data_IF_240839466559
#
_entry.id   IF_240839466559
#
_cell.length_a   1.000
_cell.length_b   1.000
_cell.length_c   1.000
_cell.angle_alpha   90.00
_cell.angle_beta   90.00
_cell.angle_gamma   90.00
#
_symmetry.space_group_name_H-M   'P 1'
#
loop_
_entity.id
_entity.type
_entity.pdbx_description
1 polymer ?
#
# COMPACT_ATOMS: atom_id res chain seq x y z
N UNK A 1 14.44 -15.87 -21.73
CA UNK A 1 13.96 -14.55 -21.97
C UNK A 1 13.74 -13.84 -20.89
N UNK A 2 14.33 -13.19 -20.44
CA UNK A 2 14.12 -12.13 -18.98
C UNK A 2 13.44 -11.13 -19.90
N UNK A 3 11.61 -10.50 -19.77
CA UNK A 3 11.27 -9.76 -19.96
C UNK A 3 11.28 -8.60 -18.30
N UNK A 4 12.38 -8.03 -18.91
CA UNK A 4 12.60 -6.80 -18.03
C UNK A 4 11.55 -5.69 -18.63
N UNK A 5 10.65 -5.84 -18.43
CA UNK A 5 9.58 -4.46 -18.63
C UNK A 5 9.49 -3.26 -17.25
N UNK A 6 10.80 -2.71 -17.97
CA UNK A 6 11.48 -1.03 -17.18
C UNK A 6 10.25 0.00 -18.11
N UNK A 7 9.51 -0.51 -18.06
CA UNK A 7 8.30 0.48 -17.97
C UNK A 7 7.84 1.09 -16.25
N UNK A 8 8.88 1.14 -15.73
CA UNK A 8 8.81 1.20 -14.22
C UNK A 8 7.67 2.17 -13.59
N UNK A 9 6.60 2.28 -13.51
CA UNK A 9 5.72 3.22 -12.91
C UNK A 9 6.75 2.78 -11.47
N UNK A 10 6.81 3.92 -11.16
CA UNK A 10 7.26 4.48 -9.19
C UNK A 10 6.25 4.24 -8.52
N UNK A 11 5.55 3.45 -8.21
CA UNK A 11 4.46 3.28 -7.74
C UNK A 11 4.70 3.75 -6.11
N UNK A 12 5.61 3.92 -5.51
CA UNK A 12 5.79 4.68 -4.47
C UNK A 12 5.68 6.10 -4.41
N UNK A 13 6.68 6.40 -5.85
CA UNK A 13 6.79 8.13 -6.00
C UNK A 13 4.73 8.67 -6.19
N UNK A 14 4.49 7.86 -6.80
CA UNK A 14 2.78 8.02 -7.16
C UNK A 14 1.98 8.06 -5.92
N UNK A 15 1.88 7.16 -4.73
CA UNK A 15 1.37 7.20 -3.70
C UNK A 15 1.49 8.19 -3.04
N UNK A 16 3.29 8.52 -2.87
CA UNK A 16 4.32 9.47 -2.09
C UNK A 16 3.02 11.42 -2.21
N UNK A 17 3.12 11.44 -4.00
CA UNK A 17 2.73 12.31 -4.33
C UNK A 17 1.40 12.30 -4.14
N UNK A 18 0.29 11.52 -4.00
CA UNK A 18 -1.09 11.47 -3.79
C UNK A 18 -1.43 11.92 -2.61
N UNK A 19 -0.35 11.68 -1.55
CA UNK A 19 -0.53 12.31 -0.30
C UNK A 19 -0.32 13.44 0.08
N UNK A 20 0.72 13.90 -1.12
CA UNK A 20 1.24 15.05 -0.73
C UNK A 20 2.67 15.06 -0.06
N UNK A 21 3.06 13.88 0.46
CA UNK A 21 4.23 13.32 1.06
C UNK A 21 5.74 13.63 0.59
N UNK A 22 6.18 14.26 1.05
CA UNK A 22 7.77 14.41 0.44
C UNK A 22 8.63 13.34 0.94
N UNK A 23 8.84 12.20 -0.30
CA UNK A 23 10.14 11.10 0.09
C UNK A 23 11.17 11.61 -0.42
N UNK A 24 12.51 11.86 0.64
CA UNK A 24 13.45 11.94 0.38
C UNK A 24 14.06 10.78 0.68
N UNK A 25 15.42 10.99 -1.03
CA UNK A 25 16.07 9.36 -1.41
C UNK A 25 16.74 8.85 0.17
N UNK A 26 17.19 9.39 0.75
CA UNK A 26 17.59 8.53 2.36
C UNK A 26 16.54 8.03 2.67
N UNK A 27 15.12 8.11 2.79
CA UNK A 27 13.93 7.03 3.32
C UNK A 27 13.21 5.87 1.98
N UNK A 28 13.69 6.49 0.89
CA UNK A 28 13.20 5.35 0.39
C UNK A 28 13.36 4.19 0.62
N UNK A 29 14.24 3.33 0.81
CA UNK A 29 14.46 1.95 0.98
C UNK A 29 13.84 1.17 2.13
N UNK A 30 13.90 2.56 3.13
CA UNK A 30 13.02 1.90 4.39
C UNK A 30 11.63 2.19 3.85
N UNK A 31 10.68 2.84 3.39
CA UNK A 31 9.44 3.32 3.00
C UNK A 31 9.39 1.55 2.05
N UNK A 32 10.10 1.20 0.96
CA UNK A 32 9.82 0.10 0.22
C UNK A 32 9.81 -1.29 1.26
N UNK A 33 10.57 -1.26 2.13
CA UNK A 33 10.56 -2.05 2.97
C UNK A 33 9.41 -2.45 3.69
N UNK A 34 9.15 -1.34 4.48
CA UNK A 34 8.09 -1.32 5.17
C UNK A 34 6.63 -1.26 4.33
N UNK A 35 6.28 -1.14 2.97
CA UNK A 35 5.28 -1.08 2.54
C UNK A 35 5.16 -2.52 1.82
N UNK A 36 6.54 -3.42 1.58
CA UNK A 36 6.41 -4.62 1.25
C UNK A 36 6.01 -5.97 2.76
N UNK A 37 6.07 -4.79 3.93
CA UNK A 37 5.67 -6.02 4.67
C UNK A 37 4.41 -5.40 5.40
N UNK A 38 3.45 -4.42 5.20
CA UNK A 38 2.00 -3.97 4.98
C UNK A 38 1.37 -4.89 4.03
N UNK A 39 2.01 -5.28 2.37
CA UNK A 39 1.35 -5.81 1.46
C UNK A 39 0.99 -7.07 2.24
N UNK A 40 1.89 -7.54 2.61
CA UNK A 40 1.74 -9.22 3.53
C UNK A 40 0.54 -9.16 4.52
N UNK A 41 0.63 -8.04 5.24
CA UNK A 41 -0.79 -8.29 5.96
C UNK A 41 -1.82 -8.01 5.57
N UNK A 42 -1.94 -7.11 4.50
CA UNK A 42 -3.23 -6.94 3.66
C UNK A 42 -3.42 -8.09 1.96
N UNK A 43 -2.94 -8.79 2.59
CA UNK A 43 -2.82 -10.16 1.86
C UNK A 43 -3.57 -11.57 2.55
N UNK A 44 -3.06 -11.24 3.83
CA UNK A 44 -3.95 -11.71 5.10
C UNK A 44 -5.09 -11.55 5.38
N UNK A 45 -5.14 -10.28 5.41
CA UNK A 45 -6.76 -9.98 5.57
C UNK A 45 -7.98 -10.01 4.62
N UNK A 46 -7.03 -9.61 3.17
CA UNK A 46 -8.44 -10.28 1.68
C UNK A 46 -8.55 -11.65 2.28
N UNK A 47 -7.49 -12.38 2.55
CA UNK A 47 -7.99 -13.86 2.77
C UNK A 47 -9.00 -14.24 3.65
N UNK A 48 -9.81 -13.36 4.91
CA UNK A 48 -11.07 -13.26 4.88
C UNK A 48 -12.23 -13.30 4.70
N UNK A 49 -13.28 -14.33 5.00
CA UNK A 49 -14.51 -14.24 4.59
C UNK A 49 -15.27 -13.15 5.53
N UNK A 50 -15.19 -11.65 4.64
CA UNK A 50 -15.92 -10.60 5.14
C UNK A 50 -17.27 -11.12 4.48
N UNK A 51 -18.66 -10.59 5.26
CA UNK A 51 -19.70 -10.77 5.18
C UNK A 51 -20.08 -9.45 4.36
N UNK A 52 -21.07 -9.30 3.17
CA UNK A 52 -21.38 -7.91 2.74
C UNK A 52 -22.23 -7.10 3.50
N UNK A 53 -22.35 -7.80 4.92
CA UNK A 53 -22.99 -6.79 5.79
C UNK A 53 -22.02 -6.65 7.12
N UNK A 54 -20.88 -6.92 7.02
CA UNK A 54 -19.81 -6.39 8.05
C UNK A 54 -19.81 -4.94 8.37
N UNK A 55 -20.36 -4.37 9.18
CA UNK A 55 -20.27 -2.98 9.51
C UNK A 55 -18.90 -2.47 10.13
N UNK A 56 -18.43 -1.49 9.75
CA UNK A 56 -17.34 -0.52 10.15
C UNK A 56 -17.46 -1.02 11.80
N UNK A 57 -16.21 -0.97 12.52
CA UNK A 57 -16.07 -1.38 13.80
C UNK A 57 -16.69 -0.16 14.58
N UNK A 58 -16.62 1.13 13.88
CA UNK A 58 -16.38 2.58 14.47
C UNK A 58 -17.55 3.18 13.54
N UNK A 59 -18.58 3.52 14.15
CA UNK A 59 -20.07 4.69 13.24
C UNK A 59 -19.67 5.74 13.62
N UNK A 60 -20.00 6.92 12.50
CA UNK A 60 -20.02 8.06 12.98
C UNK A 60 -20.83 8.66 13.89
N UNK A 61 -21.10 9.52 14.72
CA UNK A 61 -21.67 10.13 15.97
C UNK A 61 -21.69 11.34 15.28
N UNK A 62 -22.47 12.13 14.59
CA UNK A 62 -22.83 13.43 14.66
C UNK A 62 -22.47 14.90 15.41
#
# INVERSE_FOLDING_TARGET
MSVNDDSGVDELAIMAQAVALPLPDACRPGVEANASVLRGYVALIEGLPLSDHCEPAFGYTP
#
